data_IF_446676625489
#
_entry.id   IF_446676625489
#
_cell.length_a   1.000
_cell.length_b   1.000
_cell.length_c   1.000
_cell.angle_alpha   90.00
_cell.angle_beta   90.00
_cell.angle_gamma   90.00
#
_symmetry.space_group_name_H-M   'P 1'
#
loop_
_entity.id
_entity.type
_entity.pdbx_description
1 polymer ?
#
# COMPACT_ATOMS: atom_id res chain seq x y z
N UNK A 1 8.10 3.91 -24.36
CA UNK A 1 6.79 5.60 -23.95
C UNK A 1 5.86 4.59 -23.13
N UNK A 2 5.22 4.12 -23.93
CA UNK A 2 4.07 3.23 -23.19
C UNK A 2 3.99 2.62 -22.37
N UNK A 3 5.06 1.75 -22.66
CA UNK A 3 5.01 0.95 -20.93
C UNK A 3 5.33 1.70 -19.87
N UNK A 4 6.60 2.71 -19.67
CA UNK A 4 6.79 3.51 -18.91
C UNK A 4 5.94 4.78 -18.13
N UNK A 5 4.96 5.31 -19.43
CA UNK A 5 4.17 5.88 -19.01
C UNK A 5 2.39 5.18 -18.06
N UNK A 6 2.32 3.78 -18.35
CA UNK A 6 1.61 2.84 -17.67
C UNK A 6 2.19 2.66 -16.03
N UNK A 7 3.46 2.44 -16.16
CA UNK A 7 3.72 2.36 -14.82
C UNK A 7 4.37 3.64 -13.91
N UNK A 8 4.73 4.30 -14.57
CA UNK A 8 4.41 5.95 -14.10
C UNK A 8 2.69 5.91 -13.29
N UNK A 9 1.63 5.64 -14.17
CA UNK A 9 0.35 5.99 -13.72
C UNK A 9 -0.28 4.81 -12.92
N UNK A 10 0.75 3.80 -12.72
CA UNK A 10 0.36 2.83 -11.62
C UNK A 10 0.87 3.19 -10.65
N UNK A 11 2.21 3.37 -10.00
CA UNK A 11 2.76 4.05 -9.24
C UNK A 11 1.78 5.18 -8.38
N UNK A 12 1.43 6.10 -9.30
CA UNK A 12 0.99 7.42 -9.20
C UNK A 12 -0.81 7.05 -8.48
N UNK A 13 -1.07 5.88 -8.89
CA UNK A 13 -2.54 5.26 -8.58
C UNK A 13 -2.45 4.87 -6.82
N UNK A 14 -1.11 4.11 -6.65
CA UNK A 14 -1.09 3.60 -5.32
C UNK A 14 -1.06 4.57 -4.30
N UNK A 15 0.49 5.77 -4.72
CA UNK A 15 0.11 6.66 -3.67
C UNK A 15 -1.15 7.62 -3.49
N UNK A 16 -2.18 8.03 -4.46
CA UNK A 16 -3.29 8.73 -4.45
C UNK A 16 -4.01 7.83 -3.43
N UNK A 17 -4.19 6.89 -3.54
CA UNK A 17 -4.72 5.90 -2.90
C UNK A 17 -4.69 5.85 -1.53
N UNK A 18 -3.31 6.21 -1.22
CA UNK A 18 -2.37 5.77 0.30
C UNK A 18 -2.90 7.50 0.97
N UNK A 19 -3.04 8.49 -0.12
CA UNK A 19 -3.32 9.90 0.43
C UNK A 19 -4.92 9.93 1.10
N UNK A 20 -5.84 9.32 -0.10
CA UNK A 20 -7.30 9.38 0.09
C UNK A 20 -7.44 8.72 1.35
N UNK A 21 -7.46 7.32 1.47
CA UNK A 21 -6.83 6.33 3.26
C UNK A 21 -6.41 7.87 4.00
N UNK A 22 -5.43 8.07 4.19
CA UNK A 22 -5.17 9.40 5.26
C UNK A 22 -6.07 10.69 5.72
N UNK A 23 -6.38 10.83 4.60
CA UNK A 23 -7.03 12.20 4.75
C UNK A 23 -8.46 11.96 5.23
N UNK A 24 -9.26 10.63 4.88
CA UNK A 24 -10.54 10.39 5.38
C UNK A 24 -10.29 10.69 7.43
N UNK A 25 -9.15 9.99 7.01
CA UNK A 25 -8.75 9.57 8.77
C UNK A 25 -8.67 10.94 9.36
N UNK A 26 -7.89 12.18 8.49
CA UNK A 26 -7.81 13.04 9.37
C UNK A 26 -8.96 14.11 9.86
N UNK A 27 -10.20 13.51 8.79
CA UNK A 27 -11.50 14.22 9.45
C UNK A 27 -12.53 13.88 10.46
N UNK A 28 -11.40 12.89 11.06
CA UNK A 28 -12.00 12.15 12.56
C UNK A 28 -11.21 12.05 13.48
N UNK A 29 -9.85 12.78 13.28
CA UNK A 29 -8.96 13.24 14.27
C UNK A 29 -9.02 14.69 14.92
N UNK A 30 -9.51 14.86 15.58
CA UNK A 30 -9.66 16.16 16.24
C UNK A 30 -7.98 16.52 17.08
N UNK A 31 -7.20 15.72 17.52
CA UNK A 31 -5.95 16.15 17.94
C UNK A 31 -5.03 15.32 17.95
N UNK A 32 -3.71 15.64 17.84
CA UNK A 32 -2.46 15.22 17.25
C UNK A 32 -1.97 14.81 18.42
N UNK A 33 -1.92 13.16 19.22
CA UNK A 33 -1.07 12.88 20.02
C UNK A 33 0.37 12.50 19.68
N UNK A 34 1.25 12.31 20.53
CA UNK A 34 2.87 12.09 20.31
C UNK A 34 3.13 10.92 19.76
N UNK A 35 2.20 9.98 19.91
CA UNK A 35 2.05 8.08 19.02
C UNK A 35 1.52 8.97 17.47
N UNK A 36 0.54 9.15 17.02
CA UNK A 36 -0.27 9.62 16.15
C UNK A 36 1.20 10.72 15.11
N UNK A 37 1.89 11.95 16.20
CA UNK A 37 2.88 12.34 14.78
C UNK A 37 3.98 11.40 14.49
N UNK A 38 4.41 10.74 15.77
CA UNK A 38 5.26 9.30 14.77
C UNK A 38 5.04 8.21 13.94
N UNK A 39 3.36 7.97 13.91
CA UNK A 39 2.94 7.49 13.20
C UNK A 39 2.69 7.81 11.83
N UNK A 40 2.71 9.15 11.65
CA UNK A 40 2.57 10.31 10.45
C UNK A 40 4.09 9.97 10.09
N UNK A 41 5.47 10.76 10.37
CA UNK A 41 6.64 10.93 9.92
C UNK A 41 7.08 9.02 9.37
N UNK A 42 6.87 8.34 9.95
CA UNK A 42 6.88 6.84 10.06
C UNK A 42 6.47 6.70 8.63
N UNK A 43 4.69 7.58 8.03
CA UNK A 43 4.46 6.91 7.12
C UNK A 43 4.32 8.21 6.18
N UNK A 44 4.75 9.42 6.16
CA UNK A 44 5.41 10.01 5.38
C UNK A 44 6.95 9.67 4.46
N UNK A 45 7.79 9.04 5.74
CA UNK A 45 8.99 8.45 4.84
C UNK A 45 8.94 7.26 4.29
N UNK A 46 8.23 5.99 4.49
CA UNK A 46 7.62 5.06 3.82
C UNK A 46 7.27 5.27 2.59
N UNK A 47 6.11 6.12 2.30
CA UNK A 47 5.44 7.05 1.19
C UNK A 47 5.89 7.84 0.54
N UNK A 48 7.83 8.34 1.03
CA UNK A 48 8.35 8.61 0.19
C UNK A 48 8.93 7.87 -0.53
N UNK A 49 9.77 6.87 -0.02
CA UNK A 49 10.59 5.88 -0.25
C UNK A 49 9.91 5.13 -1.29
N UNK A 50 8.41 4.97 -1.36
CA UNK A 50 7.56 3.92 -2.27
C UNK A 50 8.13 4.49 -3.75
N UNK A 51 7.95 5.87 -4.35
CA UNK A 51 8.47 5.64 -5.93
C UNK A 51 9.86 5.36 -6.26
N UNK A 52 11.17 5.33 -5.46
CA UNK A 52 11.85 5.18 -5.41
C UNK A 52 12.20 3.62 -5.80
N UNK A 53 11.70 3.11 -4.65
CA UNK A 53 11.85 1.81 -4.65
C UNK A 53 11.12 0.97 -5.81
N UNK A 54 10.09 1.42 -6.05
CA UNK A 54 9.16 1.04 -7.74
C UNK A 54 10.00 1.73 -8.94
N UNK A 55 10.87 2.37 -8.76
CA UNK A 55 11.52 3.41 -10.01
C UNK A 55 12.68 2.12 -10.28
N UNK A 56 13.33 1.92 -9.33
CA UNK A 56 14.53 0.67 -9.07
C UNK A 56 13.59 -0.63 -9.48
N UNK A 57 12.99 -1.15 -9.40
CA UNK A 57 12.04 -2.55 -9.94
C UNK A 57 11.21 -2.30 -11.37
N UNK A 58 11.46 -1.39 -11.37
CA UNK A 58 10.54 -1.25 -12.89
C UNK A 58 11.44 -1.11 -14.12
N UNK A 59 12.62 0.21 -13.71
CA UNK A 59 12.94 0.52 -14.51
C UNK A 59 15.01 0.60 -14.26
N UNK A 60 14.79 -0.04 -13.47
CA UNK A 60 16.61 -0.28 -13.17
C UNK A 60 17.64 -1.34 -13.46
N UNK A 61 18.77 -1.29 -14.18
CA UNK A 61 19.62 -1.68 -14.60
C UNK A 61 19.56 -3.00 -14.33
N UNK A 62 19.11 -3.29 -13.05
CA UNK A 62 18.54 -4.99 -13.07
C UNK A 62 17.51 -5.97 -13.43
N UNK A 63 17.12 -5.00 -14.17
CA UNK A 63 15.97 -5.66 -15.45
C UNK A 63 16.89 -6.79 -16.34
N UNK A 64 18.36 -6.09 -16.23
CA UNK A 64 18.83 -7.14 -18.30
C UNK A 64 19.82 -7.77 -17.57
N UNK A 65 20.29 -8.37 -16.33
CA UNK A 65 21.30 -9.27 -15.78
C UNK A 65 21.62 -9.80 -14.92
N UNK A 66 20.75 -9.40 -13.61
CA UNK A 66 20.61 -10.33 -12.49
C UNK A 66 19.28 -10.11 -11.74
N UNK A 67 18.79 -11.52 -11.57
CA UNK A 67 17.37 -11.99 -11.72
C UNK A 67 17.61 -11.87 -9.73
N UNK A 68 18.44 -11.79 -8.99
CA UNK A 68 18.72 -11.85 -7.40
C UNK A 68 18.39 -9.97 -7.26
N UNK A 69 18.70 -9.42 -7.72
CA UNK A 69 18.62 -7.49 -7.34
C UNK A 69 16.91 -7.78 -7.71
N UNK A 70 16.22 -7.75 -8.39
CA UNK A 70 14.97 -7.70 -8.82
C UNK A 70 14.23 -8.15 -7.65
N UNK A 71 14.29 -9.32 -7.07
CA UNK A 71 13.94 -10.41 -6.14
C UNK A 71 14.07 -9.22 -4.45
N UNK A 72 15.35 -8.77 -4.27
CA UNK A 72 15.65 -7.83 -3.58
C UNK A 72 14.37 -6.98 -3.08
N UNK A 73 14.91 -6.15 -4.42
CA UNK A 73 13.99 -4.36 -4.69
C UNK A 73 12.29 -4.90 -4.56
N UNK A 74 12.08 -5.97 -5.58
CA UNK A 74 10.56 -6.19 -4.88
C UNK A 74 9.93 -6.33 -4.12
N UNK A 75 10.81 -7.84 -3.31
CA UNK A 75 10.58 -7.51 -1.30
C UNK A 75 10.69 -6.27 -0.53
N UNK A 76 11.40 -5.29 -1.19
CA UNK A 76 11.76 -4.20 -0.05
C UNK A 76 10.67 -2.98 -0.34
N UNK A 77 9.78 -3.02 -2.14
CA UNK A 77 8.84 -2.56 -1.91
C UNK A 77 7.61 -3.07 -1.68
N UNK A 78 7.28 -4.32 -1.40
CA UNK A 78 6.17 -5.13 -1.07
C UNK A 78 6.58 -4.62 0.81
N UNK A 79 7.70 -4.78 1.49
CA UNK A 79 7.94 -4.38 3.08
C UNK A 79 7.35 -3.05 3.03
N UNK A 80 7.56 -2.34 2.21
CA UNK A 80 7.12 -0.23 1.85
C UNK A 80 5.95 -0.35 1.97
N UNK A 81 5.01 -0.75 1.22
CA UNK A 81 3.27 -1.06 1.07
C UNK A 81 2.94 -1.75 2.18
N UNK A 82 3.14 -2.99 2.95
CA UNK A 82 2.63 -3.19 3.92
C UNK A 82 3.09 -2.67 4.76
N UNK A 83 3.98 -2.08 5.07
CA UNK A 83 4.43 -0.71 6.26
C UNK A 83 3.72 0.07 6.45
N UNK A 84 3.00 1.08 4.98
CA UNK A 84 2.23 1.63 5.13
C UNK A 84 0.92 1.26 5.44
N UNK A 85 -0.15 0.25 4.61
CA UNK A 85 -1.07 0.03 5.23
C UNK A 85 -1.46 -0.31 6.57
N UNK A 86 -0.06 -1.07 7.28
CA UNK A 86 0.52 -1.59 8.78
C UNK A 86 -0.21 0.00 9.59
N UNK A 87 1.00 0.73 9.10
CA UNK A 87 0.38 2.33 9.93
C UNK A 87 -0.34 2.84 9.76
N UNK A 88 -1.36 3.13 8.77
CA UNK A 88 -2.68 3.33 8.11
C UNK A 88 -3.70 2.51 9.29
N UNK A 89 -3.67 1.29 9.51
CA UNK A 89 -4.30 0.16 10.38
C UNK A 89 -4.18 1.06 11.93
N UNK A 90 -2.94 1.18 12.38
CA UNK A 90 -2.59 1.85 13.63
C UNK A 90 -3.01 3.13 13.82
N UNK A 91 -3.00 3.76 12.76
CA UNK A 91 -3.94 5.41 12.50
C UNK A 91 -5.47 5.05 12.64
N UNK A 92 -5.87 4.19 11.94
CA UNK A 92 -7.39 4.27 11.87
C UNK A 92 -7.76 3.09 13.72
N UNK A 93 -6.77 2.83 14.54
CA UNK A 93 -7.31 1.75 15.45
C UNK A 93 -7.15 3.55 16.41
N UNK A 94 -6.64 3.78 16.49
CA UNK A 94 -6.19 5.35 16.93
C UNK A 94 -7.77 6.15 16.72
N UNK A 95 -8.01 6.68 15.82
CA UNK A 95 -9.13 7.58 15.11
C UNK A 95 -10.12 6.49 15.73
N UNK A 96 -10.32 5.12 16.37
CA UNK A 96 -11.53 4.58 16.20
C UNK A 96 -12.36 4.77 17.97
N UNK A 97 -10.76 5.83 18.75
CA UNK A 97 -11.26 5.88 20.35
C UNK A 97 -12.69 7.46 20.16
N UNK A 98 -12.57 8.10 18.91
CA UNK A 98 -13.17 9.38 18.78
C UNK A 98 -14.14 8.60 18.13
N UNK A 99 -14.47 9.79 17.30
CA UNK A 99 -16.33 9.78 16.61
C UNK A 99 -16.28 8.88 15.00
N UNK A 100 -17.36 7.56 14.98
CA UNK A 100 -17.44 6.62 13.99
C UNK A 100 -16.39 5.17 14.40
N UNK A 101 -16.81 4.68 15.86
CA UNK A 101 -15.69 4.00 16.14
C UNK A 101 -15.74 2.55 15.17
N UNK A 102 -17.05 2.34 15.15
CA UNK A 102 -17.34 1.14 14.67
C UNK A 102 -16.68 1.31 12.93
N UNK A 103 -16.76 2.36 12.01
CA UNK A 103 -16.79 2.41 10.84
C UNK A 103 -14.71 2.36 10.79
N UNK A 104 -14.24 3.25 11.77
CA UNK A 104 -12.26 3.33 12.20
C UNK A 104 -12.22 1.83 12.62
N UNK A 105 -13.04 0.78 12.99
CA UNK A 105 -12.43 -0.25 13.07
C UNK A 105 -12.36 -1.00 12.11
N UNK A 106 -13.59 -1.21 11.13
CA UNK A 106 -14.07 -1.88 9.56
C UNK A 106 -12.77 -1.20 8.51
N UNK A 107 -12.46 0.07 8.51
CA UNK A 107 -11.16 0.59 8.26
C UNK A 107 -9.43 -0.10 8.14
N UNK A 108 -9.80 0.18 9.43
CA UNK A 108 -8.38 -0.86 10.37
C UNK A 108 -8.04 -2.23 9.99
N UNK A 109 -9.35 -3.30 9.81
CA UNK A 109 -9.44 -4.22 9.64
C UNK A 109 -8.95 -4.58 8.03
N UNK A 110 -9.48 -3.74 7.18
CA UNK A 110 -9.29 -3.97 5.93
C UNK A 110 -7.42 -3.47 5.26
N UNK A 111 -6.99 -2.23 6.73
CA UNK A 111 -6.02 -1.82 6.09
C UNK A 111 -4.66 -3.27 6.30
N UNK A 112 -5.45 -3.44 7.70
CA UNK A 112 -4.69 -5.02 8.12
C UNK A 112 -4.28 -6.19 7.27
N UNK A 113 -5.69 -6.40 6.51
CA UNK A 113 -5.54 -7.47 5.46
C UNK A 113 -5.19 -7.08 4.25
N UNK A 114 -5.03 -5.41 3.65
CA UNK A 114 -3.82 -4.96 2.64
C UNK A 114 -2.53 -4.86 3.19
N UNK A 115 -1.81 -4.84 4.52
CA UNK A 115 -0.61 -5.41 5.10
C UNK A 115 -0.36 -6.35 4.76
N UNK A 116 -0.93 -7.33 5.17
CA UNK A 116 -1.04 -8.51 5.56
C UNK A 116 -0.72 -9.83 4.00
N UNK A 117 -1.07 -9.05 2.99
CA UNK A 117 -1.35 -9.10 1.91
C UNK A 117 0.29 -9.12 0.83
N UNK A 118 0.65 -8.01 1.56
CA UNK A 118 2.05 -7.37 0.96
C UNK A 118 3.03 -8.03 1.83
N UNK A 119 3.12 -8.05 3.09
CA UNK A 119 3.86 -8.68 4.32
C UNK A 119 4.42 -10.04 3.37
N UNK A 120 3.07 -11.01 3.70
CA UNK A 120 3.28 -12.26 2.61
C UNK A 120 3.30 -12.39 1.13
N UNK A 121 3.12 -11.55 0.58
CA UNK A 121 3.93 -11.46 -0.81
C UNK A 121 5.50 -11.09 -1.10
N UNK A 122 5.94 -10.34 0.28
CA UNK A 122 7.63 -10.74 0.66
C UNK A 122 8.35 -12.10 0.66
N UNK A 123 7.61 -12.96 0.74
CA UNK A 123 8.42 -14.24 1.28
C UNK A 123 8.98 -14.90 0.26
N UNK A 124 9.88 -15.42 0.47
CA UNK A 124 10.30 -16.39 -0.74
C UNK A 124 9.60 -17.23 -1.83
N UNK A 125 8.67 -17.75 -0.71
CA UNK A 125 7.76 -18.92 -1.84
C UNK A 125 6.97 -18.33 -2.83
N UNK A 126 6.80 -16.91 -2.57
CA UNK A 126 5.97 -16.37 -3.84
C UNK A 126 7.17 -15.52 -4.82
N UNK A 127 8.10 -16.18 -4.83
CA UNK A 127 9.41 -15.56 -5.81
C UNK A 127 9.43 -16.46 -6.91
N UNK A 128 8.92 -17.85 -6.57
CA UNK A 128 9.40 -18.79 -7.74
C UNK A 128 7.73 -19.48 -8.32
N UNK A 129 6.83 -18.69 -8.21
CA UNK A 129 5.41 -18.96 -8.61
C UNK A 129 4.62 -17.73 -9.43
N UNK A 130 4.93 -18.54 -10.69
CA UNK A 130 4.25 -17.50 -11.46
C UNK A 130 3.06 -18.12 -12.26
N UNK A 131 1.83 -17.17 -12.83
CA UNK A 131 0.88 -17.43 -13.14
C UNK A 131 0.47 -16.64 -14.34
N UNK A 132 0.21 -17.90 -15.26
CA UNK A 132 0.22 -16.62 -17.18
C UNK A 132 1.53 -15.74 -16.94
N UNK A 133 2.74 -16.52 -17.01
CA UNK A 133 3.91 -15.50 -16.86
C UNK A 133 3.85 -14.04 -16.63
N UNK A 134 3.33 -13.95 -14.87
CA UNK A 134 3.54 -13.43 -14.30
C UNK A 134 3.92 -13.84 -12.68
N UNK A 135 5.26 -13.37 -12.20
CA UNK A 135 5.03 -13.58 -10.51
C UNK A 135 3.53 -13.31 -10.07
N UNK A 136 3.37 -14.26 -9.14
CA UNK A 136 2.15 -14.24 -8.40
C UNK A 136 1.54 -12.97 -7.82
N UNK A 137 3.12 -12.77 -6.86
CA UNK A 137 2.94 -11.40 -5.89
C UNK A 137 2.59 -10.04 -6.88
N UNK A 138 3.23 -9.74 -7.88
CA UNK A 138 2.42 -8.48 -8.87
C UNK A 138 0.88 -8.79 -8.74
N UNK A 139 0.37 -10.28 -8.93
CA UNK A 139 -1.11 -9.80 -9.09
C UNK A 139 -1.68 -10.07 -7.67
N UNK A 140 -0.96 -10.33 -6.58
CA UNK A 140 -1.50 -9.98 -4.91
C UNK A 140 -1.68 -8.75 -4.90
N UNK A 141 -0.52 -7.91 -5.40
CA UNK A 141 -0.85 -5.75 -5.22
C UNK A 141 -1.73 -5.51 -5.57
N UNK A 142 -1.94 -6.11 -7.13
CA UNK A 142 -3.53 -5.69 -8.22
C UNK A 142 -4.50 -6.02 -6.90
N UNK A 143 -4.71 -6.89 -6.31
CA UNK A 143 -6.06 -6.72 -5.24
C UNK A 143 -6.30 -5.84 -3.95
N UNK A 144 -5.19 -5.05 -3.98
CA UNK A 144 -4.86 -4.60 -2.48
C UNK A 144 -5.55 -2.59 -3.14
N UNK A 145 -5.08 -2.67 -4.12
CA UNK A 145 -5.70 -0.93 -5.01
C UNK A 145 -6.83 -0.73 -4.58
N UNK A 146 -7.95 -1.95 -5.19
CA UNK A 146 -9.46 -1.56 -4.58
C UNK A 146 -10.15 -1.71 -3.65
N UNK A 147 -9.27 -2.00 -2.65
CA UNK A 147 -9.91 -2.92 -1.11
C UNK A 147 -10.81 -1.63 -0.42
N UNK A 148 -10.14 -0.07 -0.42
CA UNK A 148 -10.82 0.84 -0.09
C UNK A 148 -11.23 1.30 -0.99
N UNK A 149 -10.94 2.06 -2.40
CA UNK A 149 -11.40 3.21 -3.30
C UNK A 149 -13.29 2.21 -4.05
N UNK A 150 -13.30 0.84 -4.21
CA UNK A 150 -14.27 -0.08 -4.62
C UNK A 150 -15.17 0.38 -3.98
N UNK A 151 -14.84 -0.40 -2.30
CA UNK A 151 -16.36 -0.70 -1.71
C UNK A 151 -16.80 0.69 -1.22
N UNK A 152 -16.07 2.07 -1.53
CA UNK A 152 -16.84 3.23 -0.79
C UNK A 152 -17.37 3.35 -2.01
N UNK A 153 -16.96 3.88 -3.09
CA UNK A 153 -17.57 4.64 -4.08
C UNK A 153 -18.73 3.81 -4.61
N UNK A 154 -18.63 2.17 -4.78
CA UNK A 154 -20.00 1.27 -5.15
C UNK A 154 -20.66 1.79 -3.92
N UNK A 155 -20.54 1.80 -2.76
CA UNK A 155 -21.59 2.16 -1.89
C UNK A 155 -22.07 3.47 -2.05
N UNK A 156 -21.12 4.08 -2.51
CA UNK A 156 -21.55 6.33 -2.75
C UNK A 156 -22.67 6.04 -3.93
N UNK A 157 -22.79 5.29 -4.66
CA UNK A 157 -23.69 4.60 -6.09
C UNK A 157 -24.72 4.39 -5.84
N UNK A 158 -24.69 3.29 -5.17
CA UNK A 158 -25.89 2.40 -4.52
C UNK A 158 -26.84 2.69 -3.58
N UNK A 159 -26.50 4.27 -2.97
CA UNK A 159 -27.52 5.08 -2.23
C UNK A 159 -28.49 6.18 -3.06
#
# INVERSE_FOLDING_TARGET
>A
MFNSLFWFTFNFLIIISVWLGYSSLLEHTDTESPTVLRLNIALLLLVSLEPYLFNLMVFGEAGQSLGVFLDATSTMYALCLGGIWLILGALHHHAAKGDEPMKMIQMRNYRLVDAGIFFLSAAPVFWEIDLLSIPIRFLMWFLTIPSGMVLDAVKKVMR
#
